data_IF_890562974439
#
_entry.id   IF_890562974439
#
_cell.length_a   1.000
_cell.length_b   1.000
_cell.length_c   1.000
_cell.angle_alpha   90.00
_cell.angle_beta   90.00
_cell.angle_gamma   90.00
#
_symmetry.space_group_name_H-M   'P 1'
#
loop_
_entity.id
_entity.type
_entity.pdbx_description
1 polymer ?
#
# COMPACT_ATOMS: atom_id res chain seq x y z
N UNK A 1 -6.87 14.08 25.23
CA UNK A 1 -6.66 13.21 24.23
C UNK A 1 -7.16 12.79 23.04
N UNK A 2 -6.52 13.03 21.89
CA UNK A 2 -6.82 13.50 20.41
C UNK A 2 -6.26 12.12 19.99
N UNK A 3 -7.15 11.42 19.07
CA UNK A 3 -6.60 10.46 17.93
C UNK A 3 -6.84 10.88 16.35
N UNK A 4 -5.47 11.16 15.92
CA UNK A 4 -5.65 11.68 14.68
C UNK A 4 -4.82 10.11 13.71
N UNK A 5 -6.02 9.60 12.88
CA UNK A 5 -6.12 8.80 11.92
C UNK A 5 -5.68 9.09 10.32
N UNK A 6 -4.74 8.67 9.79
CA UNK A 6 -3.98 9.01 8.71
C UNK A 6 -4.15 8.10 7.47
N UNK A 7 -4.35 8.70 6.34
CA UNK A 7 -4.25 7.59 4.95
C UNK A 7 -3.11 7.35 4.39
N UNK A 8 -2.55 6.87 3.76
CA UNK A 8 -1.19 6.87 3.34
C UNK A 8 -0.90 6.85 1.65
N UNK A 9 -1.89 6.06 1.10
CA UNK A 9 -1.40 6.24 -0.49
C UNK A 9 -2.11 8.33 -0.94
N UNK A 10 -1.00 8.87 -1.62
CA UNK A 10 -1.74 10.11 -2.03
C UNK A 10 -1.84 10.97 -0.47
N UNK A 11 -2.24 10.54 0.33
CA UNK A 11 -2.08 11.22 2.06
C UNK A 11 -1.06 11.59 2.53
N UNK A 12 -0.26 10.80 2.77
CA UNK A 12 1.22 11.00 3.39
C UNK A 12 2.55 10.76 2.18
N UNK A 13 2.21 9.68 1.29
CA UNK A 13 3.45 9.76 0.54
C UNK A 13 2.69 9.39 -1.12
N UNK A 14 3.57 9.01 -2.32
CA UNK A 14 3.26 9.00 -2.84
C UNK A 14 4.61 7.64 -3.61
N UNK A 15 4.49 6.51 -4.33
CA UNK A 15 4.65 5.49 -4.27
C UNK A 15 4.82 5.32 -6.01
N UNK A 16 4.28 6.35 -7.08
CA UNK A 16 4.48 6.62 -8.19
C UNK A 16 4.16 5.26 -8.83
N UNK A 17 3.17 4.31 -8.55
CA UNK A 17 2.61 3.43 -9.01
C UNK A 17 3.10 1.86 -8.90
N UNK A 18 4.30 2.09 -7.82
CA UNK A 18 5.00 0.85 -6.91
C UNK A 18 3.69 -0.13 -6.80
N UNK A 19 3.27 0.32 -6.05
CA UNK A 19 2.09 -0.26 -5.24
C UNK A 19 1.01 -1.32 -6.62
N UNK A 20 0.60 -0.67 -7.67
CA UNK A 20 0.08 -1.71 -8.36
C UNK A 20 0.82 -2.30 -9.38
N UNK A 21 2.49 -1.92 -9.71
CA UNK A 21 3.05 -2.78 -10.42
C UNK A 21 3.37 -3.70 -9.44
N UNK A 22 3.79 -3.63 -8.24
CA UNK A 22 3.73 -5.35 -7.63
C UNK A 22 2.77 -6.17 -7.74
N UNK A 23 1.25 -5.54 -7.05
CA UNK A 23 -0.32 -6.29 -7.63
C UNK A 23 -0.07 -7.07 -8.81
N UNK A 24 -0.14 -6.37 -9.92
CA UNK A 24 -0.15 -6.77 -11.36
C UNK A 24 1.69 -8.10 -11.44
N UNK A 25 2.28 -7.84 -10.86
CA UNK A 25 3.37 -8.70 -10.81
C UNK A 25 3.23 -10.29 -10.48
N UNK A 26 2.50 -10.01 -9.05
CA UNK A 26 2.28 -10.68 -8.54
C UNK A 26 0.85 -11.82 -8.97
N UNK A 27 0.08 -10.84 -9.94
CA UNK A 27 -1.56 -11.30 -10.51
C UNK A 27 -0.51 -12.70 -11.99
N UNK A 28 0.40 -11.63 -12.51
CA UNK A 28 0.66 -12.32 -13.34
C UNK A 28 1.59 -13.85 -13.41
N UNK A 29 2.64 -13.61 -12.37
CA UNK A 29 3.21 -15.08 -11.64
C UNK A 29 2.20 -15.97 -10.91
N UNK A 30 1.07 -15.48 -10.43
CA UNK A 30 0.15 -16.89 -9.91
C UNK A 30 -0.96 -17.37 -10.71
N UNK A 31 -1.29 -16.46 -11.90
CA UNK A 31 -2.36 -16.36 -12.66
C UNK A 31 -2.00 -16.76 -14.10
N UNK A 32 -1.07 -16.47 -14.30
CA UNK A 32 -0.66 -16.03 -15.79
C UNK A 32 -1.47 -15.22 -16.49
N UNK A 33 -2.14 -14.12 -15.34
CA UNK A 33 -2.97 -13.08 -16.22
C UNK A 33 -2.30 -12.22 -15.55
N UNK A 34 -2.31 -10.83 -16.36
CA UNK A 34 -1.39 -9.34 -15.93
C UNK A 34 -2.68 -8.55 -15.95
N UNK A 35 -3.80 -8.56 -16.76
CA UNK A 35 -5.12 -7.96 -16.78
C UNK A 35 -5.95 -8.10 -15.97
N UNK A 36 -5.61 -9.07 -14.81
CA UNK A 36 -6.97 -9.28 -13.80
C UNK A 36 -6.98 -7.66 -13.14
N UNK A 37 -5.75 -6.67 -12.94
CA UNK A 37 -5.78 -5.52 -12.97
C UNK A 37 -6.11 -4.30 -13.65
N UNK A 38 -6.56 -5.02 -14.88
CA UNK A 38 -7.12 -3.97 -16.08
C UNK A 38 -8.61 -3.52 -15.70
N UNK A 39 -8.85 -1.67 -15.69
CA UNK A 39 -9.68 -1.46 -15.49
C UNK A 39 -10.21 -1.20 -13.55
N UNK A 40 -9.79 -2.15 -12.79
CA UNK A 40 -9.65 -1.96 -11.62
C UNK A 40 -9.38 -0.66 -11.11
N UNK A 41 -10.34 0.02 -10.87
CA UNK A 41 -10.15 1.04 -9.77
C UNK A 41 -8.82 0.87 -8.66
N UNK A 42 -8.01 1.86 -8.05
CA UNK A 42 -7.06 1.29 -6.76
C UNK A 42 -7.56 2.25 -5.65
N UNK A 43 -7.89 3.58 -6.44
CA UNK A 43 -8.03 5.12 -5.55
C UNK A 43 -9.17 4.66 -4.45
N UNK A 44 -8.88 4.74 -3.08
CA UNK A 44 -9.53 4.84 -2.10
C UNK A 44 -10.24 3.40 -1.46
N UNK A 45 -9.57 2.22 -2.31
CA UNK A 45 -10.32 0.82 -1.85
C UNK A 45 -9.22 0.18 -1.08
N UNK A 46 -9.48 -0.51 -0.52
CA UNK A 46 -8.65 -1.36 0.07
C UNK A 46 -7.84 -3.03 -0.56
N UNK A 47 -6.91 -3.33 -0.40
CA UNK A 47 -6.13 -3.96 -0.70
C UNK A 47 -6.73 -5.24 -1.32
N UNK A 48 -7.77 -5.92 -0.08
CA UNK A 48 -8.57 -7.29 -0.22
C UNK A 48 -9.61 -6.79 -1.44
N UNK A 49 -10.23 -5.44 -1.25
CA UNK A 49 -11.34 -5.25 -2.50
C UNK A 49 -10.64 -5.43 -3.56
N UNK A 50 -9.54 -5.04 -3.96
CA UNK A 50 -9.02 -4.94 -5.41
C UNK A 50 -8.23 -6.20 -5.42
N UNK A 51 -8.07 -7.04 -4.34
CA UNK A 51 -7.29 -8.98 -4.88
C UNK A 51 -8.49 -9.52 -5.52
N UNK A 52 -9.66 -9.24 -4.52
CA UNK A 52 -11.27 -9.85 -4.59
C UNK A 52 -11.88 -9.60 -5.93
N UNK A 53 -11.64 -8.43 -6.04
CA UNK A 53 -12.31 -7.70 -7.88
C UNK A 53 -11.69 -8.41 -8.80
N UNK A 54 -10.08 -8.26 -8.72
CA UNK A 54 -9.01 -8.93 -9.69
C UNK A 54 -9.64 -10.37 -9.99
N UNK A 55 -9.85 -11.23 -9.42
CA UNK A 55 -9.83 -12.71 -8.78
C UNK A 55 -11.72 -12.69 -9.63
N UNK A 56 -12.52 -11.62 -9.79
CA UNK A 56 -13.92 -11.95 -10.16
C UNK A 56 -13.69 -11.75 -11.53
N UNK A 57 -12.76 -10.13 -12.11
CA UNK A 57 -11.86 -10.08 -13.72
C UNK A 57 -11.45 -12.28 -14.13
N UNK A 58 -10.88 -12.40 -13.07
CA UNK A 58 -10.21 -14.11 -13.59
C UNK A 58 -11.76 -14.84 -13.96
N UNK A 59 -12.43 -15.04 -13.24
CA UNK A 59 -13.36 -16.13 -12.97
C UNK A 59 -12.69 -17.12 -11.82
N UNK A 60 -12.20 -16.13 -11.00
CA UNK A 60 -11.56 -17.37 -10.01
C UNK A 60 -11.96 -16.98 -8.11
N UNK A 61 -12.57 -18.01 -8.15
CA UNK A 61 -13.31 -18.01 -6.57
C UNK A 61 -11.68 -17.48 -5.74
N UNK A 62 -12.60 -17.12 -4.29
CA UNK A 62 -11.30 -16.44 -3.51
C UNK A 62 -11.16 -16.99 -2.71
N UNK A 63 -9.86 -17.80 -2.07
CA UNK A 63 -9.57 -18.41 -1.43
C UNK A 63 -8.15 -18.06 -0.12
N UNK A 64 -8.36 -18.32 1.16
CA UNK A 64 -7.41 -17.83 1.93
C UNK A 64 -6.09 -18.14 1.74
N UNK A 65 -5.62 -19.31 1.11
CA UNK A 65 -4.57 -20.30 0.78
C UNK A 65 -4.16 -18.91 -0.55
N UNK A 66 -4.76 -18.44 -1.48
CA UNK A 66 -4.71 -17.86 -2.84
C UNK A 66 -4.76 -16.15 -2.42
N UNK A 67 -4.89 -15.85 -1.31
CA UNK A 67 -4.79 -14.60 -0.84
C UNK A 67 -3.23 -14.57 -0.41
N UNK A 68 -3.15 -15.41 0.65
CA UNK A 68 -1.55 -15.37 1.25
C UNK A 68 -0.66 -15.99 0.24
N UNK A 69 -0.39 -16.58 -0.64
CA UNK A 69 0.05 -16.77 -1.90
C UNK A 69 0.43 -15.02 -2.44
N UNK A 70 -0.63 -14.47 -2.79
CA UNK A 70 -0.87 -13.61 -3.65
C UNK A 70 0.07 -12.37 -2.48
N UNK A 71 -0.24 -12.14 -1.03
CA UNK A 71 0.62 -11.39 -0.01
C UNK A 71 1.97 -11.57 -0.27
N UNK A 72 2.29 -12.94 -0.21
CA UNK A 72 3.71 -13.20 -0.01
C UNK A 72 4.72 -12.34 -1.55
N UNK A 73 3.93 -12.59 -2.49
CA UNK A 73 4.53 -11.89 -4.00
C UNK A 73 4.83 -10.59 -3.75
N UNK A 74 2.88 -10.33 -3.97
CA UNK A 74 2.95 -8.87 -3.85
C UNK A 74 4.01 -8.08 -2.69
N UNK A 75 4.17 -8.47 -1.45
CA UNK A 75 5.17 -7.53 -1.14
C UNK A 75 6.99 -8.03 -0.81
N UNK A 76 7.27 -8.85 -1.70
CA UNK A 76 8.02 -9.30 -2.06
C UNK A 76 8.54 -7.99 -3.81
N UNK A 77 7.68 -8.43 -4.18
CA UNK A 77 7.69 -7.19 -5.44
C UNK A 77 7.49 -5.71 -5.50
N UNK A 78 6.83 -5.38 -4.02
CA UNK A 78 6.74 -4.28 -3.52
C UNK A 78 7.67 -3.51 -2.91
N UNK A 79 8.58 -4.21 -2.20
CA UNK A 79 10.07 -3.97 -1.89
C UNK A 79 10.55 -3.71 -2.93
N UNK A 80 11.21 -4.27 -4.12
CA UNK A 80 11.84 -4.42 -5.17
C UNK A 80 11.35 -2.75 -6.11
N UNK A 81 9.84 -2.67 -6.25
CA UNK A 81 9.23 -1.89 -6.67
C UNK A 81 9.73 -0.50 -5.84
N UNK A 82 9.62 -0.43 -4.98
CA UNK A 82 10.12 0.45 -4.12
C UNK A 82 11.29 0.80 -4.06
N UNK A 83 11.99 -0.33 -4.27
CA UNK A 83 13.69 0.38 -4.54
C UNK A 83 14.11 0.92 -5.96
N UNK A 84 13.23 0.33 -6.92
CA UNK A 84 13.49 1.22 -7.99
C UNK A 84 13.65 2.70 -8.61
N UNK A 85 15.12 3.01 -8.95
CA UNK A 85 14.55 4.82 -8.78
C UNK A 85 13.58 5.47 -10.02
N UNK A 86 12.63 6.19 -9.10
CA UNK A 86 11.43 7.04 -9.74
C UNK A 86 11.48 8.16 -8.82
N UNK A 87 12.07 9.60 -10.01
CA UNK A 87 11.51 10.69 -9.15
C UNK A 87 10.58 11.79 -8.95
N UNK A 88 9.30 10.34 -9.02
CA UNK A 88 8.17 11.02 -8.76
C UNK A 88 7.57 10.94 -7.51
N UNK A 89 8.27 9.32 -6.70
CA UNK A 89 7.95 8.81 -5.58
C UNK A 89 8.82 9.51 -4.48
N UNK A 90 7.60 10.49 -3.58
CA UNK A 90 8.31 11.40 -2.10
C UNK A 90 6.86 11.52 -1.59
N UNK A 91 7.49 11.78 -0.29
CA UNK A 91 6.49 12.44 0.60
C UNK A 91 5.92 13.38 0.31
N UNK A 92 4.95 13.54 0.68
CA UNK A 92 4.27 14.61 0.42
C UNK A 92 4.18 15.97 1.04
N UNK A 93 4.42 17.31 0.50
CA UNK A 93 4.56 18.52 1.24
C UNK A 93 4.19 18.51 2.46
N UNK A 94 4.97 18.86 3.29
CA UNK A 94 4.56 19.03 4.74
C UNK A 94 4.10 18.56 5.83
N UNK A 95 4.55 16.78 5.54
CA UNK A 95 4.32 15.71 5.90
C UNK A 95 5.19 15.38 7.29
N UNK A 96 6.21 15.54 6.74
CA UNK A 96 7.18 15.30 7.52
C UNK A 96 7.17 16.53 8.90
N UNK A 97 7.16 17.64 8.37
CA UNK A 97 6.85 18.58 9.69
C UNK A 97 6.08 18.52 10.50
N UNK A 98 4.77 17.93 9.28
CA UNK A 98 3.38 17.77 10.64
C UNK A 98 3.34 16.92 11.56
N UNK A 99 4.79 15.39 11.05
CA UNK A 99 4.26 14.27 11.83
C UNK A 99 5.08 14.40 12.97
N UNK A 100 6.61 15.08 12.59
CA UNK A 100 7.41 15.36 13.40
C UNK A 100 6.72 16.42 14.81
N UNK A 101 5.74 17.32 14.31
CA UNK A 101 5.34 18.61 15.39
C UNK A 101 3.95 17.74 16.21
N UNK A 102 3.40 16.88 15.73
CA UNK A 102 2.71 15.98 16.66
C UNK A 102 3.16 15.06 17.06
N UNK A 103 4.07 14.27 16.83
CA UNK A 103 5.19 13.19 17.69
C UNK A 103 4.98 13.93 18.73
N UNK A 104 5.20 15.16 19.37
CA UNK A 104 5.96 16.02 20.33
C UNK A 104 4.55 16.12 21.18
N UNK A 105 3.61 15.96 20.74
CA UNK A 105 2.34 16.67 21.25
C UNK A 105 1.98 15.23 22.72
N UNK A 106 1.97 15.20 23.78
CA UNK A 106 1.42 14.05 24.75
C UNK A 106 0.14 13.80 24.42
N UNK A 107 -0.64 15.06 24.22
CA UNK A 107 -2.29 14.61 24.18
C UNK A 107 -2.75 14.69 22.99
N UNK A 108 -1.94 13.75 22.10
CA UNK A 108 -1.74 13.09 20.39
C UNK A 108 -1.90 11.89 20.32
N UNK A 109 -2.21 10.38 19.97
CA UNK A 109 -1.68 9.66 19.74
C UNK A 109 -2.13 9.83 17.75
N UNK A 110 -1.23 9.43 17.30
CA UNK A 110 -1.21 8.94 15.72
C UNK A 110 -1.76 7.99 15.59
N UNK A 111 -2.43 7.44 14.49
CA UNK A 111 -2.54 6.09 13.99
C UNK A 111 -2.80 6.04 12.44
N UNK A 112 -2.75 4.73 11.67
CA UNK A 112 -3.32 4.78 10.76
C UNK A 112 -4.37 3.91 10.30
N UNK A 113 -4.97 4.87 9.38
CA UNK A 113 -6.85 4.23 8.39
C UNK A 113 -6.52 4.21 7.44
N UNK A 114 -5.80 2.99 6.67
CA UNK A 114 -5.61 2.99 5.36
C UNK A 114 -6.22 1.82 4.67
N UNK A 115 -6.69 1.79 3.38
CA UNK A 115 -6.70 0.32 2.99
C UNK A 115 -5.62 -0.85 2.43
N UNK A 116 -4.39 -0.16 2.90
CA UNK A 116 -3.31 -1.45 2.52
C UNK A 116 -3.04 -2.09 3.48
N UNK A 117 -3.03 -3.39 2.87
CA UNK A 117 -2.54 -4.48 4.30
C UNK A 117 -1.22 -3.65 5.34
N UNK A 118 -1.38 -4.51 6.78
CA UNK A 118 -0.58 -3.66 7.46
C UNK A 118 1.00 -3.93 7.13
N UNK A 119 1.34 -4.97 6.26
CA UNK A 119 2.89 -5.54 5.63
C UNK A 119 3.04 -4.42 4.03
N UNK A 120 2.41 -4.16 3.80
CA UNK A 120 2.24 -3.23 2.58
C UNK A 120 2.50 -1.79 2.86
N UNK A 121 1.47 -1.20 3.83
CA UNK A 121 1.71 -0.67 5.03
C UNK A 121 3.20 0.19 5.05
N UNK A 122 3.52 -0.91 5.96
CA UNK A 122 4.86 -0.54 6.82
C UNK A 122 6.26 -0.71 5.49
N UNK A 123 5.93 -1.29 4.83
CA UNK A 123 7.03 -1.03 3.68
C UNK A 123 6.92 -0.22 3.05
N UNK A 124 5.85 0.77 3.11
CA UNK A 124 5.91 1.76 1.94
C UNK A 124 6.19 3.13 2.94
N UNK A 125 5.77 3.27 3.91
CA UNK A 125 6.04 4.08 4.98
C UNK A 125 7.75 3.77 5.81
N UNK A 126 8.55 2.82 5.68
CA UNK A 126 9.83 2.05 5.77
C UNK A 126 10.37 3.48 4.72
N UNK A 127 10.23 2.79 3.71
CA UNK A 127 10.80 3.24 3.04
C UNK A 127 11.12 4.78 2.53
N UNK A 128 10.16 5.55 2.81
CA UNK A 128 9.95 6.88 3.15
C UNK A 128 10.94 7.09 4.90
N UNK A 129 10.77 6.37 5.74
CA UNK A 129 11.26 6.58 6.55
C UNK A 129 10.57 7.24 8.08
N UNK A 130 8.63 6.81 7.55
CA UNK A 130 7.88 7.63 8.51
C UNK A 130 7.05 6.46 9.02
N UNK A 131 7.39 5.05 9.26
CA UNK A 131 6.99 4.00 10.20
C UNK A 131 6.89 4.38 11.63
N UNK A 132 8.21 5.27 12.01
CA UNK A 132 8.34 5.26 13.71
C UNK A 132 7.35 6.26 14.37
N UNK A 133 6.52 6.75 13.06
CA UNK A 133 5.44 7.59 13.72
C UNK A 133 4.64 7.33 14.12
N UNK A 134 4.04 5.76 13.92
CA UNK A 134 3.05 4.78 14.15
C UNK A 134 2.87 3.94 14.81
#
# INVERSE_FOLDING_TARGET
MKLLLFDIDLTLITTAGAGRAAMTRAFQRLFGASEGLDGVSFAGRTDVAIFKDALRTLELPWSKQREDDFKRLYFANLSEELAKPNSRKHVKPGVSELLQTLENRPDVVLGLLTGNWRRGAELKLRHFHLWHYF
#
